data_IF_752898128015
#
_entry.id   IF_752898128015
#
_cell.length_a   1.000
_cell.length_b   1.000
_cell.length_c   1.000
_cell.angle_alpha   90.00
_cell.angle_beta   90.00
_cell.angle_gamma   90.00
#
_symmetry.space_group_name_H-M   'P 1'
#
loop_
_entity.id
_entity.type
_entity.pdbx_description
1 polymer ?
#
# COMPACT_ATOMS: atom_id res chain seq x y z
N UNK A 1 20.09 16.03 -12.33
CA UNK A 1 19.07 15.58 -11.19
C UNK A 1 17.98 15.86 -12.09
N UNK A 2 17.56 14.15 -12.04
CA UNK A 2 15.82 13.65 -12.54
C UNK A 2 15.20 13.51 -11.33
N UNK A 3 14.99 14.88 -10.44
CA UNK A 3 13.98 15.55 -9.25
C UNK A 3 13.84 16.94 -9.44
N UNK A 4 12.39 17.12 -8.99
CA UNK A 4 12.15 18.94 -9.06
C UNK A 4 12.84 19.19 -8.38
N UNK A 5 13.36 20.70 -8.23
CA UNK A 5 13.92 21.13 -6.87
C UNK A 5 12.86 21.06 -5.49
N UNK A 6 11.90 21.00 -5.74
CA UNK A 6 10.65 20.83 -4.72
C UNK A 6 9.78 19.97 -4.84
N UNK A 7 9.96 19.26 -3.88
CA UNK A 7 9.06 17.85 -3.09
C UNK A 7 8.52 18.45 -2.21
N UNK A 8 7.83 17.10 -1.87
CA UNK A 8 6.43 17.29 -0.08
C UNK A 8 6.94 15.72 0.45
N UNK A 9 6.33 16.03 1.29
CA UNK A 9 6.33 15.07 2.90
C UNK A 9 4.52 14.76 2.45
N UNK A 10 4.34 13.33 2.61
CA UNK A 10 3.40 12.84 2.46
C UNK A 10 3.11 11.70 3.66
N UNK A 11 2.05 10.82 3.91
CA UNK A 11 1.75 9.95 5.00
C UNK A 11 0.68 9.90 4.72
N UNK A 12 0.10 8.21 4.80
CA UNK A 12 -0.99 7.71 5.29
C UNK A 12 -1.02 7.08 6.39
N UNK A 13 -1.58 6.72 7.50
CA UNK A 13 -1.55 5.82 8.57
C UNK A 13 -0.22 5.56 9.01
N UNK A 14 0.80 6.64 9.01
CA UNK A 14 1.78 6.65 9.42
C UNK A 14 3.16 6.29 8.17
N UNK A 15 2.95 5.38 7.34
CA UNK A 15 3.41 5.02 6.20
C UNK A 15 3.66 6.55 4.84
N UNK A 16 4.60 6.94 5.15
CA UNK A 16 5.60 8.19 4.83
C UNK A 16 6.23 7.97 3.32
N UNK A 17 6.31 9.01 2.25
CA UNK A 17 6.37 9.46 1.09
C UNK A 17 7.40 10.72 1.17
N UNK A 18 7.68 10.71 0.12
CA UNK A 18 8.17 11.69 -0.61
C UNK A 18 7.39 11.52 -2.06
N UNK A 19 6.90 12.91 -1.76
CA UNK A 19 5.90 12.88 -3.04
C UNK A 19 6.05 14.54 -4.06
N UNK A 20 6.12 14.28 -5.18
CA UNK A 20 6.33 15.25 -6.26
C UNK A 20 5.08 15.36 -7.51
N UNK A 21 4.81 16.35 -8.25
CA UNK A 21 4.16 16.64 -9.51
C UNK A 21 5.39 16.70 -10.13
N UNK A 22 4.70 15.84 -11.15
CA UNK A 22 5.56 16.02 -12.65
C UNK A 22 4.67 16.14 -13.86
N UNK A 23 4.00 17.10 -14.08
CA UNK A 23 3.13 17.09 -15.20
C UNK A 23 3.54 17.01 -16.74
N UNK A 24 5.00 17.44 -17.08
CA UNK A 24 5.82 17.94 -18.11
C UNK A 24 6.41 16.52 -18.47
N UNK A 25 6.16 15.49 -17.65
CA UNK A 25 7.36 13.95 -17.53
C UNK A 25 8.36 14.10 -17.78
N UNK A 26 9.35 15.06 -17.02
CA UNK A 26 10.94 15.61 -17.09
C UNK A 26 11.63 15.17 -16.22
N UNK A 27 11.08 14.80 -15.00
CA UNK A 27 11.33 13.97 -14.00
C UNK A 27 11.03 12.79 -13.13
N UNK A 28 11.71 12.17 -14.11
CA UNK A 28 11.62 10.38 -13.88
C UNK A 28 13.19 10.27 -12.99
N UNK A 29 12.81 9.62 -11.86
CA UNK A 29 13.67 9.67 -10.63
C UNK A 29 15.05 7.99 -11.32
N UNK A 30 16.13 8.34 -11.10
CA UNK A 30 16.78 7.21 -10.60
C UNK A 30 16.81 6.47 -9.62
N UNK A 31 16.73 4.85 -9.46
CA UNK A 31 16.88 4.05 -8.28
C UNK A 31 17.87 4.84 -6.97
N UNK A 32 19.15 5.36 -8.14
CA UNK A 32 20.11 5.85 -6.54
C UNK A 32 19.30 7.32 -5.99
N UNK A 33 19.14 8.26 -6.73
CA UNK A 33 18.24 9.44 -6.28
C UNK A 33 16.64 9.16 -5.24
N UNK A 34 16.25 8.03 -5.52
CA UNK A 34 15.20 7.62 -4.85
C UNK A 34 15.64 6.85 -3.64
N UNK A 35 16.80 6.17 -3.62
CA UNK A 35 17.04 5.78 -2.24
C UNK A 35 17.84 7.27 -1.39
N UNK A 36 18.65 7.78 -2.21
CA UNK A 36 18.84 8.82 -1.17
C UNK A 36 17.85 9.96 -1.17
N UNK A 37 17.00 10.10 -1.88
CA UNK A 37 15.54 11.11 -1.31
C UNK A 37 14.88 10.14 -0.01
N UNK A 38 15.17 8.99 0.07
CA UNK A 38 14.46 8.32 1.04
C UNK A 38 14.79 7.83 2.12
N UNK A 39 16.41 8.10 2.18
CA UNK A 39 17.44 7.81 3.13
C UNK A 39 16.99 9.08 4.49
N UNK A 40 16.71 8.50 5.70
CA UNK A 40 15.94 9.23 6.80
C UNK A 40 17.12 10.35 7.60
N UNK A 41 18.20 9.61 7.02
CA UNK A 41 19.65 10.48 7.72
C UNK A 41 20.49 11.57 6.88
N UNK A 42 20.38 11.08 5.55
CA UNK A 42 20.84 12.11 4.52
C UNK A 42 20.22 13.10 3.15
N UNK A 43 18.73 11.85 3.71
CA UNK A 43 17.41 12.59 2.61
C UNK A 43 16.42 13.15 3.30
N UNK A 44 15.26 13.22 2.98
CA UNK A 44 14.23 13.65 3.13
C UNK A 44 13.52 12.39 4.21
N UNK A 45 13.71 11.05 3.81
CA UNK A 45 13.22 10.05 4.55
C UNK A 45 12.09 9.59 4.23
N UNK A 46 11.84 8.42 3.94
CA UNK A 46 10.28 7.98 3.30
C UNK A 46 10.37 6.23 3.21
N UNK A 47 9.25 5.51 3.70
CA UNK A 47 9.42 3.94 3.15
C UNK A 47 9.09 4.26 1.55
N UNK A 48 8.96 5.64 0.77
CA UNK A 48 9.21 5.19 -0.73
C UNK A 48 9.33 6.34 -0.82
N UNK A 49 9.34 6.74 -2.67
CA UNK A 49 8.80 7.56 -3.45
C UNK A 49 7.68 7.61 -4.30
N UNK A 50 6.57 8.50 -4.45
CA UNK A 50 5.45 8.68 -5.09
C UNK A 50 5.87 9.76 -6.07
N UNK A 51 6.17 9.74 -8.11
CA UNK A 51 5.48 10.86 -8.31
C UNK A 51 4.36 10.85 -9.18
N UNK A 52 3.59 12.03 -9.32
CA UNK A 52 2.64 12.04 -10.17
C UNK A 52 2.67 12.63 -11.35
N UNK A 53 2.35 12.10 -12.22
CA UNK A 53 2.50 12.20 -13.41
C UNK A 53 1.78 11.35 -14.61
N UNK A 54 1.87 11.79 -15.83
CA UNK A 54 1.03 11.29 -17.05
C UNK A 54 1.54 9.73 -17.36
N UNK A 55 0.62 8.10 -17.27
CA UNK A 55 0.64 7.36 -17.87
C UNK A 55 2.14 7.33 -18.40
N UNK A 56 1.94 8.26 -19.88
CA UNK A 56 3.26 8.26 -21.39
C UNK A 56 4.65 8.67 -20.98
N UNK A 57 5.02 9.02 -19.55
CA UNK A 57 5.87 9.96 -18.56
C UNK A 57 6.48 9.00 -18.11
N UNK A 58 6.01 7.45 -17.82
CA UNK A 58 6.43 6.44 -17.11
C UNK A 58 6.99 5.64 -18.31
N UNK A 59 9.02 5.47 -18.22
CA UNK A 59 9.58 4.61 -18.67
C UNK A 59 9.03 2.99 -19.02
N UNK A 60 8.80 2.35 -17.73
CA UNK A 60 8.84 1.04 -17.41
C UNK A 60 7.14 0.55 -18.00
N UNK A 61 6.33 1.33 -18.70
CA UNK A 61 5.27 0.81 -18.56
C UNK A 61 5.07 0.23 -19.99
N UNK A 62 4.20 -0.47 -20.73
CA UNK A 62 4.02 -0.93 -22.29
C UNK A 62 2.86 -0.39 -22.53
N UNK A 63 2.76 -0.28 -24.06
CA UNK A 63 1.46 0.06 -24.38
C UNK A 63 -0.27 -0.31 -23.80
N UNK A 64 0.17 -1.63 -23.56
CA UNK A 64 -1.03 -2.30 -22.93
C UNK A 64 -1.73 -1.51 -21.31
N UNK A 65 -0.58 -1.37 -20.98
CA UNK A 65 -1.32 -0.39 -19.47
C UNK A 65 -1.39 0.59 -19.26
N UNK A 66 -0.60 1.47 -20.79
CA UNK A 66 -0.91 3.05 -21.12
C UNK A 66 -2.63 2.68 -21.80
N UNK A 67 -3.03 1.54 -22.95
CA UNK A 67 -4.23 1.71 -23.01
C UNK A 67 -5.19 1.64 -21.44
N UNK A 68 -5.08 0.49 -21.27
CA UNK A 68 -5.78 0.48 -19.88
C UNK A 68 -5.94 1.86 -19.12
N UNK A 69 -5.08 2.19 -18.44
CA UNK A 69 -5.48 3.91 -17.88
C UNK A 69 -6.25 4.49 -19.39
N UNK A 70 -6.11 5.11 -20.26
CA UNK A 70 -6.81 5.55 -21.18
C UNK A 70 -7.89 5.31 -21.31
N UNK A 71 -8.17 3.60 -21.34
CA UNK A 71 -10.04 3.24 -21.26
C UNK A 71 -10.88 3.72 -20.17
N UNK A 72 -9.90 3.42 -18.82
CA UNK A 72 -10.80 3.88 -17.59
C UNK A 72 -10.39 5.10 -17.40
N UNK A 73 -10.43 6.45 -18.40
CA UNK A 73 -10.07 7.74 -17.77
C UNK A 73 -8.94 8.11 -16.61
N UNK A 74 -8.16 7.37 -16.43
CA UNK A 74 -6.94 7.85 -15.84
C UNK A 74 -5.98 8.69 -16.36
N UNK A 75 -5.89 9.60 -16.60
CA UNK A 75 -4.73 10.85 -17.65
C UNK A 75 -3.71 10.69 -16.18
N UNK A 76 -3.82 10.54 -14.97
CA UNK A 76 -2.88 10.61 -14.04
C UNK A 76 -2.51 9.51 -13.48
N UNK A 77 -1.02 9.26 -13.35
CA UNK A 77 -0.02 8.01 -12.59
C UNK A 77 0.63 7.90 -11.84
N UNK A 78 0.71 6.98 -10.77
CA UNK A 78 0.95 7.22 -9.33
C UNK A 78 2.35 6.05 -9.72
N UNK A 79 3.52 6.61 -10.27
CA UNK A 79 4.80 6.14 -10.44
C UNK A 79 5.57 5.84 -8.98
N UNK A 80 5.29 4.85 -8.54
CA UNK A 80 5.88 4.34 -7.26
C UNK A 80 7.10 3.82 -6.66
N UNK A 81 7.88 3.98 -6.31
CA UNK A 81 9.11 3.50 -6.39
C UNK A 81 9.12 2.92 -4.22
N UNK A 82 9.93 1.68 -3.77
CA UNK A 82 10.16 1.26 -2.48
C UNK A 82 11.53 2.49 -2.23
N UNK A 83 11.93 2.28 -1.01
CA UNK A 83 12.59 3.48 -0.51
C UNK A 83 14.25 2.94 -1.28
N UNK A 84 14.37 1.95 -1.55
CA UNK A 84 15.14 0.89 -1.97
C UNK A 84 15.77 1.20 -3.33
N UNK A 85 14.92 2.26 -4.12
CA UNK A 85 14.58 2.48 -5.32
C UNK A 85 13.70 1.14 -6.69
N UNK A 86 13.92 0.19 -5.99
CA UNK A 86 12.90 -0.85 -6.84
C UNK A 86 11.40 0.03 -7.32
N UNK A 87 11.41 -0.90 -8.44
CA UNK A 87 9.59 -0.22 -8.54
C UNK A 87 8.54 -1.21 -8.11
N UNK A 88 7.25 -0.76 -7.33
CA UNK A 88 6.29 -1.21 -6.56
C UNK A 88 5.10 -1.36 -7.71
N UNK A 89 4.21 -1.86 -7.14
CA UNK A 89 2.72 -2.27 -8.31
C UNK A 89 2.00 -1.59 -7.96
N UNK A 90 1.88 -1.45 -6.52
CA UNK A 90 0.98 -0.29 -6.02
C UNK A 90 0.66 -0.43 -4.79
N UNK A 91 0.44 0.76 -4.00
CA UNK A 91 0.36 0.87 -2.01
C UNK A 91 -0.89 1.68 -1.84
N UNK A 92 -1.67 0.57 -1.01
CA UNK A 92 -3.26 1.30 -1.01
C UNK A 92 -2.42 2.81 -0.01
N UNK A 93 -2.03 2.71 1.06
CA UNK A 93 -1.64 4.08 1.60
C UNK A 93 -1.16 5.21 0.70
N UNK A 94 -0.45 4.54 -0.35
CA UNK A 94 0.31 5.37 -1.31
C UNK A 94 -0.84 6.74 -2.35
N UNK A 95 -1.40 5.03 -2.89
CA UNK A 95 -3.16 6.10 -3.24
C UNK A 95 -3.60 6.97 -2.29
N UNK A 96 -3.95 6.84 -1.42
CA UNK A 96 -4.54 8.21 -0.44
C UNK A 96 -3.67 9.17 -0.14
N UNK A 97 -2.42 9.08 0.03
CA UNK A 97 -1.21 10.06 0.15
C UNK A 97 -0.96 11.21 -0.87
N UNK A 98 -1.02 10.01 -2.38
CA UNK A 98 -0.90 11.15 -3.33
C UNK A 98 -2.35 11.56 -4.25
N UNK A 99 -3.35 11.15 -3.68
CA UNK A 99 -4.78 11.98 -3.99
C UNK A 99 -4.74 12.84 -2.86
N UNK A 100 -4.68 13.19 -1.74
CA UNK A 100 -4.53 14.14 -0.92
C UNK A 100 -3.79 15.12 -1.63
N UNK A 101 -2.56 14.83 -2.29
CA UNK A 101 -1.64 15.55 -2.76
C UNK A 101 -2.11 16.03 -4.27
N UNK A 102 -2.46 15.31 -4.91
CA UNK A 102 -3.40 15.66 -6.16
C UNK A 102 -4.26 16.54 -5.87
N UNK A 103 -5.34 16.54 -4.78
CA UNK A 103 -6.55 17.56 -4.63
C UNK A 103 -6.28 18.89 -4.29
N UNK A 104 -4.91 18.75 -3.55
CA UNK A 104 -3.69 20.44 -3.51
C UNK A 104 -3.58 20.90 -4.43
N UNK A 105 -2.83 19.89 -4.85
CA UNK A 105 -2.31 20.53 -6.80
C UNK A 105 -3.64 21.05 -7.53
N UNK A 106 -5.01 21.24 -7.21
CA UNK A 106 -6.15 21.24 -7.96
C UNK A 106 -6.39 20.41 -9.24
N UNK A 107 -5.66 18.76 -8.98
CA UNK A 107 -5.66 17.65 -10.07
C UNK A 107 -7.22 16.62 -9.59
N UNK A 108 -7.14 16.49 -8.17
CA UNK A 108 -8.19 15.53 -7.80
C UNK A 108 -9.73 16.50 -7.30
N UNK A 109 -10.93 15.68 -7.09
CA UNK A 109 -11.75 16.61 -7.04
C UNK A 109 -11.88 16.55 -5.22
N UNK A 110 -12.45 17.33 -5.53
CA UNK A 110 -12.76 17.87 -3.23
C UNK A 110 -13.74 16.61 -3.30
N UNK A 111 -13.73 16.33 -1.45
CA UNK A 111 -15.25 15.51 -0.75
C UNK A 111 -16.36 16.19 -1.71
N UNK A 112 -17.12 14.86 -1.93
CA UNK A 112 -18.12 15.27 -2.70
C UNK A 112 -18.20 15.06 -4.37
N UNK A 113 -17.16 15.36 -4.53
CA UNK A 113 -16.62 15.84 -6.24
C UNK A 113 -16.77 14.43 -6.80
N UNK A 114 -16.35 14.20 -8.24
CA UNK A 114 -16.36 12.92 -8.73
C UNK A 114 -14.98 12.39 -8.41
N UNK A 115 -15.32 11.08 -8.83
CA UNK A 115 -13.86 10.15 -8.05
C UNK A 115 -13.06 10.21 -8.76
N UNK A 116 -11.83 9.96 -8.35
CA UNK A 116 -10.63 10.15 -8.85
C UNK A 116 -10.11 8.96 -9.24
N UNK A 117 -9.83 9.09 -10.75
CA UNK A 117 -9.03 7.99 -11.54
C UNK A 117 -7.46 7.96 -11.51
N UNK A 118 -6.37 6.81 -10.73
CA UNK A 118 -5.38 6.72 -10.66
C UNK A 118 -5.23 5.60 -11.32
N UNK A 119 -3.95 5.90 -12.77
CA UNK A 119 -3.46 4.55 -12.88
C UNK A 119 -2.44 4.32 -11.95
N UNK A 120 -2.09 2.80 -12.24
CA UNK A 120 -0.70 2.12 -11.38
C UNK A 120 -0.65 1.33 -12.03
N UNK A 121 1.04 0.73 -11.66
CA UNK A 121 1.40 -0.72 -12.24
C UNK A 121 0.15 -2.30 -11.94
N UNK A 122 -0.28 -1.74 -10.90
CA UNK A 122 -1.68 -3.02 -10.79
C UNK A 122 -2.93 -2.39 -11.23
N UNK A 123 -2.76 -1.56 -11.86
CA UNK A 123 -4.34 -1.45 -13.08
C UNK A 123 -4.53 0.00 -12.17
N UNK A 124 -5.92 0.55 -12.83
CA UNK A 124 -6.30 1.83 -12.43
C UNK A 124 -7.31 1.74 -11.08
N UNK A 125 -7.48 2.27 -10.18
CA UNK A 125 -8.00 2.58 -8.86
C UNK A 125 -9.23 3.74 -8.66
N UNK A 126 -9.95 3.65 -8.52
CA UNK A 126 -10.78 4.48 -8.41
C UNK A 126 -11.13 4.71 -6.65
N UNK A 127 -10.69 6.62 -6.37
CA UNK A 127 -10.37 6.89 -5.06
C UNK A 127 -11.62 7.88 -5.02
N UNK A 128 -12.65 7.73 -3.95
CA UNK A 128 -13.78 8.82 -3.67
C UNK A 128 -13.38 9.62 -2.20
N UNK A 129 -12.90 11.09 -2.46
CA UNK A 129 -12.85 11.72 -1.31
C UNK A 129 -14.71 11.64 -0.48
N UNK A 130 -14.18 11.44 1.16
CA UNK A 130 -15.13 11.20 2.04
C UNK A 130 -14.61 12.67 2.55
N UNK A 131 -13.43 13.48 2.43
CA UNK A 131 -13.38 14.26 3.79
C UNK A 131 -13.23 13.72 5.40
N UNK A 132 -13.66 14.47 6.20
CA UNK A 132 -13.79 14.31 7.51
C UNK A 132 -14.67 13.22 8.20
N UNK A 133 -14.64 12.23 8.31
CA UNK A 133 -15.53 11.31 9.03
C UNK A 133 -15.12 10.91 10.44
N UNK A 134 -16.10 11.29 11.18
CA UNK A 134 -15.86 11.44 12.66
C UNK A 134 -15.37 10.30 13.04
N UNK A 135 -15.75 8.99 12.97
CA UNK A 135 -15.29 7.85 13.02
C UNK A 135 -13.77 7.18 12.53
N UNK A 136 -13.43 7.76 11.65
CA UNK A 136 -12.17 7.54 10.44
C UNK A 136 -11.08 8.40 10.67
N UNK A 137 -11.30 9.57 11.08
CA UNK A 137 -10.52 10.90 11.21
C UNK A 137 -10.56 11.61 10.08
N UNK A 138 -9.34 12.79 9.63
CA UNK A 138 -9.54 13.83 8.80
C UNK A 138 -9.04 12.87 6.94
N UNK A 139 -9.76 14.12 6.29
CA UNK A 139 -8.95 12.95 5.07
C UNK A 139 -9.07 11.84 4.34
N UNK A 140 -10.80 11.71 4.46
CA UNK A 140 -10.69 9.70 4.24
C UNK A 140 -11.10 9.52 2.52
N UNK A 141 -10.31 8.71 2.71
CA UNK A 141 -10.51 7.88 1.00
C UNK A 141 -11.13 6.87 1.13
N UNK A 142 -11.87 6.60 0.22
CA UNK A 142 -12.40 5.11 0.01
C UNK A 142 -12.05 4.51 -1.47
N UNK A 143 -11.26 3.61 -1.63
CA UNK A 143 -10.36 3.35 -2.66
C UNK A 143 -10.68 2.00 -3.01
N UNK A 144 -11.66 1.82 -4.44
CA UNK A 144 -11.66 0.52 -5.04
C UNK A 144 -10.10 0.02 -5.38
N UNK A 145 -10.04 -1.35 -4.54
CA UNK A 145 -8.89 -1.93 -4.98
C UNK A 145 -9.00 -3.18 -5.55
N UNK A 146 -10.12 -3.25 -6.17
CA UNK A 146 -10.50 -4.32 -7.31
C UNK A 146 -10.71 -6.12 -6.91
N UNK A 147 -10.95 -6.70 -7.37
CA UNK A 147 -11.19 -8.41 -7.03
C UNK A 147 -10.18 -8.91 -6.34
N UNK A 148 -10.14 -9.49 -5.17
CA UNK A 148 -9.61 -10.25 -4.16
C UNK A 148 -9.25 -11.72 -4.84
N UNK A 149 -8.31 -12.56 -4.29
CA UNK A 149 -7.95 -13.72 -4.64
C UNK A 149 -7.83 -14.47 -3.31
N UNK A 150 -8.57 -15.50 -2.90
CA UNK A 150 -8.51 -16.28 -1.65
C UNK A 150 -7.45 -17.79 -2.07
N UNK A 151 -6.58 -18.07 -1.65
CA UNK A 151 -6.10 -19.60 -1.53
C UNK A 151 -7.24 -20.65 -0.21
N UNK A 152 -6.61 -21.87 -0.38
CA UNK A 152 -7.03 -22.22 0.37
C UNK A 152 -7.11 -21.82 2.27
N UNK A 153 -8.07 -21.78 3.13
CA UNK A 153 -8.00 -21.62 4.37
C UNK A 153 -7.53 -22.51 5.22
N UNK A 154 -6.80 -21.44 6.20
CA UNK A 154 -5.60 -22.25 6.94
C UNK A 154 -4.29 -22.95 6.28
N UNK A 155 -3.91 -22.69 5.21
CA UNK A 155 -3.33 -23.54 4.04
C UNK A 155 -1.90 -23.36 4.18
N UNK A 156 -1.81 -22.45 5.12
CA UNK A 156 -0.37 -22.16 5.30
C UNK A 156 -0.20 -22.19 7.24
N UNK A 157 1.70 -22.57 7.18
CA UNK A 157 1.77 -21.99 8.87
C UNK A 157 2.90 -20.88 8.65
N UNK A 158 2.53 -20.39 9.33
CA UNK A 158 3.50 -19.39 9.92
C UNK A 158 4.37 -18.91 11.20
N UNK A 159 5.45 -18.90 11.34
CA UNK A 159 6.13 -18.62 11.92
C UNK A 159 7.02 -17.56 12.26
N UNK A 160 7.44 -17.31 13.17
CA UNK A 160 8.59 -16.14 13.37
C UNK A 160 10.03 -16.80 14.45
N UNK A 161 10.91 -16.75 13.58
CA UNK A 161 11.89 -16.97 13.80
C UNK A 161 12.80 -16.46 15.19
N UNK A 162 12.84 -17.51 16.35
CA UNK A 162 13.54 -16.78 17.36
C UNK A 162 12.24 -16.55 18.28
N UNK A 163 10.90 -16.58 17.47
CA UNK A 163 9.81 -16.94 18.88
C UNK A 163 9.15 -18.09 18.74
N UNK A 164 9.09 -18.91 20.30
CA UNK A 164 8.13 -20.32 19.67
C UNK A 164 6.96 -20.03 19.42
N UNK A 165 6.49 -21.05 19.00
CA UNK A 165 4.77 -21.38 18.29
C UNK A 165 5.18 -20.87 17.09
N UNK A 166 3.36 -20.97 16.52
CA UNK A 166 3.33 -20.93 15.19
C UNK A 166 1.83 -20.32 15.13
N UNK A 167 1.47 -20.10 13.74
CA UNK A 167 -0.19 -20.09 13.10
C UNK A 167 -0.43 -20.55 12.16
N UNK A 168 -1.98 -20.37 11.88
CA UNK A 168 -2.54 -20.99 11.02
C UNK A 168 -2.64 -19.36 9.73
N UNK A 169 -2.10 -19.67 8.56
CA UNK A 169 -2.30 -18.49 7.95
C UNK A 169 -3.27 -18.70 6.48
N UNK A 170 -4.21 -18.07 5.93
CA UNK A 170 -4.97 -18.17 4.98
C UNK A 170 -4.00 -16.84 3.78
N UNK A 171 -3.72 -17.58 2.54
CA UNK A 171 -3.06 -16.76 1.42
C UNK A 171 -4.12 -15.76 1.08
N UNK A 172 -4.18 -14.49 0.80
CA UNK A 172 -4.83 -13.59 -0.04
C UNK A 172 -4.41 -12.56 -1.08
N UNK A 173 -4.75 -12.67 -2.15
CA UNK A 173 -3.81 -11.33 -3.02
C UNK A 173 -4.93 -10.48 -3.36
N UNK A 174 -4.25 -9.03 -3.62
CA UNK A 174 -5.13 -7.93 -3.57
C UNK A 174 -4.59 -7.22 -4.78
N UNK A 175 -3.60 -8.34 -5.67
CA UNK A 175 -2.98 -7.14 -6.49
C UNK A 175 -1.45 -6.82 -5.64
N UNK A 176 -1.45 -7.33 -4.43
CA UNK A 176 0.10 -7.38 -3.31
C UNK A 176 -0.33 -8.59 -2.53
N UNK A 177 0.23 -9.55 -2.46
CA UNK A 177 0.19 -11.10 -1.88
C UNK A 177 0.38 -10.85 -0.53
N UNK A 178 -0.89 -11.53 0.32
CA UNK A 178 -0.32 -11.46 1.44
C UNK A 178 -0.61 -12.89 2.16
N UNK A 179 -0.33 -13.13 3.01
CA UNK A 179 -0.63 -13.91 4.55
C UNK A 179 -1.13 -13.71 5.74
N UNK A 180 -2.52 -14.04 5.82
CA UNK A 180 -3.16 -13.20 6.75
C UNK A 180 -3.40 -14.69 7.79
N UNK A 181 -2.54 -14.68 9.11
CA UNK A 181 -2.67 -14.90 10.11
C UNK A 181 -3.37 -14.95 11.44
N UNK A 182 -4.64 -15.42 11.88
CA UNK A 182 -5.80 -15.14 12.70
C UNK A 182 -4.74 -15.67 14.05
N UNK A 183 -4.17 -14.52 15.38
CA UNK A 183 -3.90 -15.14 16.10
C UNK A 183 -4.30 -15.06 17.79
N UNK A 184 -4.15 -15.83 18.69
CA UNK A 184 -5.20 -15.46 20.16
C UNK A 184 -6.12 -15.96 20.27
N UNK A 185 -6.99 -17.23 19.06
CA UNK A 185 -7.44 -18.40 19.11
C UNK A 185 -6.84 -19.60 19.13
N UNK A 186 -7.75 -20.79 18.65
CA UNK A 186 -7.71 -22.29 19.55
C UNK A 186 -6.93 -22.96 18.31
N UNK A 187 -6.12 -22.15 17.20
CA UNK A 187 -5.01 -22.38 15.95
C UNK A 187 -3.70 -21.70 16.15
N UNK A 188 -3.57 -20.94 16.70
CA UNK A 188 -2.30 -20.43 17.05
C UNK A 188 -1.70 -20.57 18.13
N UNK A 189 -0.37 -20.54 18.54
CA UNK A 189 0.20 -20.62 19.56
C UNK A 189 1.54 -19.56 19.75
N UNK A 190 1.24 -18.59 18.92
CA UNK A 190 2.15 -17.63 18.91
C UNK A 190 1.89 -16.45 20.08
N UNK A 191 2.75 -15.55 20.24
CA UNK A 191 2.41 -14.60 21.60
C UNK A 191 0.64 -13.68 20.81
N UNK A 192 0.65 -12.86 21.71
CA UNK A 192 -0.64 -11.86 21.50
C UNK A 192 0.45 -11.10 20.43
N UNK A 193 -0.45 -9.99 19.92
CA UNK A 193 -0.68 -9.16 18.74
C UNK A 193 0.49 -8.06 19.38
N UNK A 194 0.31 -7.68 20.67
CA UNK A 194 1.18 -6.53 21.20
C UNK A 194 2.47 -7.17 21.87
N UNK A 195 2.76 -8.77 21.76
CA UNK A 195 4.14 -9.13 22.27
C UNK A 195 4.49 -9.94 21.00
N UNK A 196 4.26 -9.73 19.78
CA UNK A 196 4.71 -10.17 19.17
C UNK A 196 6.21 -9.42 18.12
N UNK A 197 7.11 -10.06 17.73
CA UNK A 197 8.29 -9.53 17.23
C UNK A 197 7.85 -9.32 15.84
N UNK A 198 7.74 -7.75 15.67
CA UNK A 198 7.37 -7.66 14.01
C UNK A 198 8.48 -7.04 13.12
N UNK A 199 9.53 -7.13 13.71
CA UNK A 199 10.92 -6.94 13.32
C UNK A 199 11.61 -7.97 12.33
N UNK A 200 11.49 -9.41 13.25
CA UNK A 200 11.91 -10.31 12.61
C UNK A 200 10.96 -11.16 10.90
N UNK A 201 11.70 -11.27 9.70
CA UNK A 201 10.92 -11.69 8.38
C UNK A 201 10.26 -12.81 9.24
N UNK A 202 8.82 -12.96 8.97
CA UNK A 202 8.37 -14.23 9.18
C UNK A 202 8.60 -15.17 8.19
N UNK A 203 8.64 -16.58 7.99
CA UNK A 203 8.25 -18.22 7.33
C UNK A 203 7.19 -18.51 7.29
N UNK A 204 6.60 -18.36 6.23
CA UNK A 204 5.64 -19.23 5.87
C UNK A 204 5.91 -20.77 4.93
N UNK A 205 5.15 -21.75 5.05
CA UNK A 205 5.20 -22.68 4.58
C UNK A 205 3.70 -23.52 4.73
N UNK A 206 3.71 -24.26 3.24
CA UNK A 206 4.47 -24.16 2.39
C UNK A 206 4.98 -22.98 1.68
N UNK A 207 6.30 -22.77 0.86
CA UNK A 207 6.95 -21.71 0.84
C UNK A 207 6.19 -20.89 -0.73
N UNK A 208 5.59 -19.58 -1.06
CA UNK A 208 5.40 -19.18 -1.52
C UNK A 208 6.09 -18.40 -2.38
N UNK A 209 5.97 -18.42 -4.17
CA UNK A 209 6.99 -18.34 -4.75
C UNK A 209 7.71 -16.73 -5.14
N UNK A 210 6.25 -15.88 -4.74
CA UNK A 210 6.32 -14.31 -4.63
C UNK A 210 6.87 -14.10 -2.88
N UNK A 211 7.75 -12.95 -3.08
CA UNK A 211 7.14 -12.15 -1.79
C UNK A 211 6.08 -12.22 -1.15
N UNK A 212 5.58 -12.21 0.01
CA UNK A 212 4.56 -12.08 0.80
C UNK A 212 4.60 -11.20 1.66
N UNK A 213 3.31 -10.11 2.85
CA UNK A 213 3.38 -9.27 3.44
C UNK A 213 2.83 -10.68 4.60
N UNK A 214 3.02 -10.62 5.48
CA UNK A 214 2.30 -11.53 6.41
C UNK A 214 1.65 -10.45 7.56
N UNK A 215 0.37 -10.64 7.58
CA UNK A 215 -0.58 -10.00 8.53
C UNK A 215 -0.72 -10.97 9.74
N UNK A 216 -0.62 -10.52 10.90
CA UNK A 216 -1.44 -10.76 12.44
C UNK A 216 -2.29 -9.97 12.76
N UNK A 217 -3.03 -11.47 13.15
CA UNK A 217 -5.00 -10.51 13.02
C UNK A 217 -5.08 -10.49 14.51
N UNK A 218 -5.95 -10.40 15.44
CA UNK A 218 -6.74 -10.79 16.57
C UNK A 218 -8.20 -10.07 16.11
N UNK A 219 -9.09 -10.96 16.32
CA UNK A 219 -10.57 -10.87 15.87
C UNK A 219 -11.22 -10.07 17.63
N UNK A 220 -10.96 -8.77 17.90
CA UNK A 220 -11.77 -8.32 19.52
C UNK A 220 -13.21 -8.24 18.87
N UNK A 221 -13.71 -9.13 19.92
CA UNK A 221 -15.30 -9.55 19.95
C UNK A 221 -16.07 -9.42 18.59
N UNK A 222 -16.82 -10.92 18.67
CA UNK A 222 -17.87 -10.77 17.41
C UNK A 222 -19.33 -9.52 18.30
N UNK A 223 -20.01 -8.41 17.81
CA UNK A 223 -20.84 -7.99 17.86
C UNK A 223 -22.00 -8.40 17.58
N UNK A 224 -22.92 -9.68 18.26
CA UNK A 224 -24.15 -10.07 18.28
C UNK A 224 -24.87 -9.40 17.11
N UNK A 225 -25.13 -9.88 16.18
CA UNK A 225 -26.29 -9.02 15.27
C UNK A 225 -25.68 -8.29 13.87
N UNK A 226 -24.05 -8.15 13.83
CA UNK A 226 -23.42 -7.90 12.38
C UNK A 226 -22.14 -8.53 11.88
N UNK A 227 -22.34 -8.78 10.74
CA UNK A 227 -21.24 -9.89 10.10
C UNK A 227 -20.01 -9.15 9.79
N UNK A 228 -19.84 -8.55 10.65
CA UNK A 228 -18.69 -7.47 10.31
C UNK A 228 -18.22 -7.59 12.38
N UNK A 229 -17.21 -8.80 12.04
CA UNK A 229 -16.41 -8.35 13.59
C UNK A 229 -15.23 -7.13 13.53
N UNK A 230 -15.21 -6.69 14.47
CA UNK A 230 -13.79 -5.48 14.63
C UNK A 230 -12.58 -6.34 14.97
N UNK A 231 -11.98 -6.28 14.02
CA UNK A 231 -10.26 -6.91 13.80
C UNK A 231 -8.93 -5.44 14.06
N UNK A 232 -7.95 -6.10 15.42
CA UNK A 232 -6.71 -5.80 15.17
C UNK A 232 -6.10 -6.21 14.63
N UNK A 233 -5.57 -5.86 13.94
CA UNK A 233 -4.38 -5.38 13.03
C UNK A 233 -2.79 -5.47 13.69
N UNK A 234 -2.30 -6.39 13.60
CA UNK A 234 -0.69 -6.23 13.37
C UNK A 234 -0.18 -6.60 12.41
N UNK A 235 0.65 -5.64 11.71
CA UNK A 235 1.26 -5.65 10.65
C UNK A 235 3.11 -5.77 11.25
N UNK A 236 3.65 -7.06 10.38
CA UNK A 236 4.62 -6.95 10.41
C UNK A 236 5.03 -6.77 8.84
N UNK A 237 5.82 -5.88 8.25
CA UNK A 237 6.26 -5.04 7.13
C UNK A 237 7.44 -6.50 6.73
N UNK A 238 7.43 -7.09 5.53
CA UNK A 238 8.66 -7.85 5.20
C UNK A 238 9.22 -7.21 4.13
#
# INVERSE_FOLDING_TARGET
>A
MSIPSIVYKAHATGNDFVVYLDAEGTYEPTADEVRFLCDRHFGIGGDGLIRLTHPQAVSDLNDKQIAVCAADNADWFMDYRNADGSLAEMCGNGTRAITLFAQRQGIAGQPGGEPFRLGTRAGVKVLTSLGDVPTLGKDVFQVEMGSWKRGDLDGYEVTIPGTAGSARGTFVDMGNPHVVAVIEDAFSSLPTVEQLDLVTKPVVAPRIESDQNVEFVRIDEQSEGDNEGNAKIGRAHV
#
